data_IF_827477670679
#
_entry.id   IF_827477670679
#
_cell.length_a   1.000
_cell.length_b   1.000
_cell.length_c   1.000
_cell.angle_alpha   90.00
_cell.angle_beta   90.00
_cell.angle_gamma   90.00
#
_symmetry.space_group_name_H-M   'P 1'
#
loop_
_entity.id
_entity.type
_entity.pdbx_description
1 polymer ?
#
# COMPACT_ATOMS: atom_id res chain seq x y z
N UNK A 1 -31.36 42.10 -83.72
CA UNK A 1 -32.88 41.85 -83.54
C UNK A 1 -33.11 40.66 -82.71
N UNK A 2 -33.45 40.24 -81.12
CA UNK A 2 -33.75 40.94 -80.26
C UNK A 2 -33.44 40.50 -78.71
N UNK A 3 -32.56 40.75 -77.65
CA UNK A 3 -33.12 40.59 -76.24
C UNK A 3 -34.01 39.70 -75.50
N UNK A 4 -34.39 38.75 -74.88
CA UNK A 4 -33.48 38.98 -73.52
C UNK A 4 -34.10 37.74 -72.83
N UNK A 5 -33.42 37.48 -71.82
CA UNK A 5 -32.81 37.80 -70.28
C UNK A 5 -32.28 36.59 -69.97
N UNK A 6 -31.19 37.01 -69.15
CA UNK A 6 -30.62 36.05 -67.85
C UNK A 6 -31.53 36.15 -67.03
N UNK A 7 -31.22 35.18 -66.12
CA UNK A 7 -31.60 35.31 -64.62
C UNK A 7 -30.32 34.13 -64.19
N UNK A 8 -29.87 34.38 -62.77
CA UNK A 8 -28.51 34.14 -62.48
C UNK A 8 -28.87 33.54 -61.27
N UNK A 9 -27.96 32.46 -60.72
CA UNK A 9 -27.32 32.41 -59.46
C UNK A 9 -28.07 31.94 -58.35
N UNK A 10 -27.68 30.53 -57.54
CA UNK A 10 -27.85 29.52 -56.39
C UNK A 10 -27.00 28.97 -56.14
N UNK A 11 -25.75 29.28 -55.52
CA UNK A 11 -24.57 28.44 -54.97
C UNK A 11 -25.25 27.83 -53.67
N UNK A 12 -25.52 27.05 -53.36
CA UNK A 12 -25.93 26.15 -52.11
C UNK A 12 -25.11 24.95 -51.89
N UNK A 13 -23.86 25.07 -51.74
CA UNK A 13 -23.00 23.99 -50.46
C UNK A 13 -23.24 22.47 -50.63
N UNK A 14 -21.90 22.11 -50.53
CA UNK A 14 -22.33 20.46 -50.82
C UNK A 14 -22.04 20.07 -48.90
N UNK A 15 -22.29 19.07 -48.75
CA UNK A 15 -22.02 18.31 -47.96
C UNK A 15 -21.03 17.00 -48.55
N UNK A 16 -19.58 17.05 -48.72
CA UNK A 16 -18.64 15.69 -49.04
C UNK A 16 -19.63 14.32 -48.23
N UNK A 17 -19.95 13.88 -49.33
CA UNK A 17 -20.55 12.16 -48.95
C UNK A 17 -19.04 11.43 -49.01
N UNK A 18 -19.17 11.05 -47.73
CA UNK A 18 -17.58 10.68 -47.37
C UNK A 18 -17.02 9.16 -48.33
N UNK A 19 -15.99 9.14 -48.60
CA UNK A 19 -15.28 8.46 -49.84
C UNK A 19 -14.86 6.87 -49.29
N UNK A 20 -16.30 6.69 -47.91
CA UNK A 20 -16.33 5.44 -47.32
C UNK A 20 -17.01 4.38 -47.66
N UNK A 21 -18.24 4.90 -48.70
CA UNK A 21 -19.50 4.40 -49.10
C UNK A 21 -19.03 3.67 -50.36
N UNK A 22 -17.79 3.45 -51.47
CA UNK A 22 -17.24 3.05 -52.64
C UNK A 22 -16.60 1.62 -52.23
N UNK A 23 -16.62 1.20 -51.69
CA UNK A 23 -16.21 -0.07 -51.08
C UNK A 23 -17.00 -1.30 -50.60
N UNK A 24 -18.24 -0.91 -50.42
CA UNK A 24 -19.33 -1.98 -50.37
C UNK A 24 -20.71 -1.30 -51.28
N UNK A 25 -20.18 -1.20 -52.39
CA UNK A 25 -21.28 -1.24 -53.63
C UNK A 25 -21.77 -2.97 -54.22
N UNK A 26 -22.01 -3.28 -52.96
CA UNK A 26 -23.22 -4.44 -53.08
C UNK A 26 -24.58 -4.48 -53.80
N UNK A 27 -25.09 -3.84 -54.59
CA UNK A 27 -26.35 -3.79 -55.30
C UNK A 27 -26.82 -5.11 -55.14
N UNK A 28 -27.88 -5.11 -53.80
CA UNK A 28 -28.40 -6.70 -54.15
C UNK A 28 -28.79 -7.07 -55.17
N UNK A 29 -29.21 -6.91 -56.33
CA UNK A 29 -29.64 -7.43 -57.46
C UNK A 29 -28.18 -7.87 -58.58
N UNK A 30 -27.18 -7.87 -57.93
CA UNK A 30 -26.28 -9.07 -59.13
C UNK A 30 -26.47 -10.36 -58.17
N UNK A 31 -26.22 -10.79 -59.31
CA UNK A 31 -26.08 -12.73 -59.06
C UNK A 31 -25.18 -12.71 -58.66
N UNK A 32 -23.73 -11.95 -58.47
CA UNK A 32 -22.41 -12.33 -57.97
C UNK A 32 -22.54 -12.15 -56.64
N UNK A 33 -23.49 -10.70 -55.93
CA UNK A 33 -23.25 -10.37 -54.80
C UNK A 33 -24.17 -11.30 -54.11
N UNK A 34 -25.63 -11.86 -54.48
CA UNK A 34 -26.08 -13.15 -53.71
C UNK A 34 -25.42 -14.48 -53.27
N UNK A 35 -24.15 -14.58 -54.61
CA UNK A 35 -23.19 -15.74 -53.91
C UNK A 35 -22.51 -15.67 -53.12
N UNK A 36 -21.91 -14.40 -52.93
CA UNK A 36 -21.02 -13.89 -52.19
C UNK A 36 -21.61 -13.94 -50.61
N UNK A 37 -22.78 -13.48 -50.75
CA UNK A 37 -23.21 -13.31 -49.34
C UNK A 37 -24.22 -14.61 -48.51
N UNK A 38 -24.35 -15.43 -49.40
CA UNK A 38 -24.60 -16.68 -48.92
C UNK A 38 -23.55 -17.41 -48.36
N UNK A 39 -22.75 -16.98 -49.22
CA UNK A 39 -21.28 -18.11 -48.90
C UNK A 39 -20.82 -17.51 -47.54
N UNK A 40 -20.90 -16.05 -47.49
CA UNK A 40 -20.19 -15.56 -46.43
C UNK A 40 -21.35 -15.58 -44.93
N UNK A 41 -22.38 -16.10 -45.32
CA UNK A 41 -23.55 -16.19 -44.18
C UNK A 41 -23.09 -17.75 -43.81
N UNK A 42 -23.37 -18.36 -44.41
CA UNK A 42 -22.85 -20.19 -44.25
C UNK A 42 -21.53 -19.55 -43.52
N UNK A 43 -20.63 -19.66 -44.01
CA UNK A 43 -19.02 -19.71 -43.60
C UNK A 43 -19.39 -18.92 -41.95
N UNK A 44 -20.03 -18.07 -41.52
CA UNK A 44 -20.06 -17.23 -40.06
C UNK A 44 -21.10 -18.38 -39.22
N UNK A 45 -22.07 -18.72 -40.11
CA UNK A 45 -23.26 -20.00 -39.18
C UNK A 45 -21.89 -21.04 -38.60
N UNK A 46 -21.41 -21.68 -39.43
CA UNK A 46 -20.18 -22.76 -39.48
C UNK A 46 -19.57 -22.65 -38.15
N UNK A 47 -18.67 -21.48 -38.57
CA UNK A 47 -17.95 -20.56 -37.50
C UNK A 47 -18.53 -20.29 -36.01
N UNK A 48 -19.69 -20.10 -35.93
CA UNK A 48 -20.62 -19.88 -34.69
C UNK A 48 -20.59 -21.28 -34.14
N UNK A 49 -21.56 -22.36 -34.87
CA UNK A 49 -21.32 -23.58 -34.48
C UNK A 49 -20.28 -24.55 -34.19
N UNK A 50 -19.23 -24.02 -34.63
CA UNK A 50 -18.07 -24.92 -34.36
C UNK A 50 -17.16 -24.55 -33.03
N UNK A 51 -17.52 -22.76 -32.81
CA UNK A 51 -16.68 -22.22 -31.57
C UNK A 51 -16.83 -22.57 -30.94
N UNK A 52 -16.55 -23.21 -29.64
CA UNK A 52 -17.16 -24.23 -28.60
C UNK A 52 -17.00 -23.12 -27.12
N UNK A 53 -16.93 -21.73 -27.43
CA UNK A 53 -16.90 -20.23 -26.19
C UNK A 53 -18.03 -20.07 -26.39
N UNK A 54 -18.80 -19.80 -27.47
CA UNK A 54 -20.45 -19.51 -27.16
C UNK A 54 -21.59 -20.39 -26.65
N UNK A 55 -20.79 -21.53 -26.38
CA UNK A 55 -21.63 -22.84 -26.00
C UNK A 55 -21.65 -23.03 -24.24
N UNK A 56 -20.32 -22.94 -24.03
CA UNK A 56 -19.97 -23.55 -23.21
C UNK A 56 -19.39 -22.27 -21.93
N UNK A 57 -20.07 -21.55 -21.36
CA UNK A 57 -19.75 -20.55 -20.49
C UNK A 57 -20.92 -21.54 -19.04
N UNK A 58 -19.68 -22.51 -18.48
CA UNK A 58 -20.92 -22.81 -17.20
C UNK A 58 -20.95 -21.89 -16.12
N UNK A 59 -21.92 -21.52 -15.60
CA UNK A 59 -21.92 -20.48 -14.55
C UNK A 59 -20.89 -20.14 -13.36
N UNK A 60 -20.71 -19.55 -13.23
CA UNK A 60 -19.28 -19.26 -12.22
C UNK A 60 -20.05 -19.67 -11.34
N UNK A 61 -19.28 -20.75 -10.45
CA UNK A 61 -19.89 -21.06 -8.83
C UNK A 61 -20.03 -20.26 -7.99
N UNK A 62 -20.35 -19.87 -6.80
CA UNK A 62 -20.32 -18.48 -5.74
C UNK A 62 -19.58 -19.09 -4.67
N UNK A 63 -19.17 -18.75 -3.38
CA UNK A 63 -18.85 -19.05 -2.41
C UNK A 63 -20.45 -19.64 -1.30
N UNK A 64 -20.50 -20.51 -1.04
CA UNK A 64 -21.27 -21.36 -0.29
C UNK A 64 -23.03 -22.21 -1.25
N UNK A 65 -22.61 -22.15 -2.93
CA UNK A 65 -23.15 -22.81 -3.60
C UNK A 65 -22.88 -24.82 -3.13
N UNK A 66 -23.90 -25.47 -3.48
CA UNK A 66 -23.37 -26.92 -3.25
C UNK A 66 -23.13 -27.37 -5.00
N UNK A 67 -22.01 -28.31 -5.02
CA UNK A 67 -21.49 -29.02 -6.16
C UNK A 67 -22.47 -29.81 -6.15
N UNK A 68 -22.90 -29.46 -7.41
CA UNK A 68 -23.63 -30.83 -8.44
C UNK A 68 -23.01 -32.22 -9.05
N UNK A 69 -22.05 -31.62 -8.50
CA UNK A 69 -20.76 -32.76 -9.13
C UNK A 69 -19.52 -33.35 -8.75
N UNK A 70 -18.81 -34.19 -8.71
CA UNK A 70 -17.61 -33.82 -8.54
C UNK A 70 -16.16 -32.95 -9.28
N UNK A 71 -16.11 -32.35 -8.97
CA UNK A 71 -14.85 -31.17 -9.71
C UNK A 71 -13.50 -32.00 -8.90
N UNK A 72 -12.65 -32.58 -9.87
CA UNK A 72 -11.45 -32.57 -10.32
C UNK A 72 -10.54 -31.56 -10.49
N UNK A 73 -8.91 -31.36 -10.44
CA UNK A 73 -8.08 -30.68 -10.79
C UNK A 73 -8.20 -30.84 -12.49
N UNK A 74 -8.24 -30.20 -13.69
CA UNK A 74 -7.68 -30.59 -14.82
C UNK A 74 -6.28 -30.52 -15.04
N UNK A 75 -5.37 -30.25 -14.28
CA UNK A 75 -4.05 -30.10 -14.55
C UNK A 75 -3.35 -29.43 -13.15
N UNK A 76 -1.85 -29.73 -13.01
CA UNK A 76 -1.27 -29.15 -11.95
C UNK A 76 -1.39 -27.49 -12.26
N UNK A 77 -1.63 -27.03 -10.56
CA UNK A 77 -1.60 -25.54 -10.77
C UNK A 77 -0.92 -24.90 -9.37
N UNK A 78 -0.85 -24.02 -9.26
CA UNK A 78 -0.48 -23.18 -7.70
C UNK A 78 -1.13 -22.21 -7.19
N UNK A 79 -1.25 -22.17 -6.58
CA UNK A 79 -2.83 -21.33 -5.05
C UNK A 79 -2.35 -21.10 -4.00
N UNK A 80 -2.46 -19.91 -3.77
CA UNK A 80 -1.65 -19.23 -2.63
C UNK A 80 -2.38 -19.57 -1.51
N UNK A 81 -1.34 -20.06 -0.46
CA UNK A 81 -2.17 -20.58 1.03
C UNK A 81 -1.88 -19.02 1.71
N UNK A 82 -3.55 -18.40 1.83
CA UNK A 82 -3.91 -17.47 2.45
C UNK A 82 -3.35 -17.88 3.96
N UNK A 83 -3.60 -18.94 4.45
CA UNK A 83 -3.16 -18.85 5.85
C UNK A 83 -1.34 -18.63 6.33
N UNK A 84 -1.10 -19.81 5.75
CA UNK A 84 0.38 -19.73 6.06
C UNK A 84 1.03 -17.99 5.48
N UNK A 85 0.88 -17.34 4.28
CA UNK A 85 1.00 -16.57 4.14
C UNK A 85 0.62 -15.68 5.71
N UNK A 86 -0.59 -15.16 5.56
CA UNK A 86 -0.96 -14.51 6.76
C UNK A 86 0.05 -14.79 8.22
N UNK A 87 0.37 -16.00 8.15
CA UNK A 87 0.98 -16.48 9.69
C UNK A 87 2.54 -16.06 10.01
N UNK A 88 3.46 -16.19 8.18
CA UNK A 88 4.74 -15.50 8.31
C UNK A 88 4.26 -14.17 7.46
N UNK A 89 3.53 -13.38 7.30
CA UNK A 89 3.27 -12.24 7.44
C UNK A 89 3.11 -11.69 8.93
N UNK A 90 2.70 -12.32 9.65
CA UNK A 90 2.26 -11.79 11.38
C UNK A 90 3.81 -11.82 11.94
N UNK A 91 4.13 -13.22 11.84
CA UNK A 91 5.55 -13.46 12.31
C UNK A 91 6.70 -12.19 12.19
N UNK A 92 6.50 -12.04 10.52
CA UNK A 92 7.37 -10.84 9.81
C UNK A 92 7.64 -9.28 10.63
N UNK A 93 5.77 -9.00 11.09
CA UNK A 93 5.47 -7.63 12.20
C UNK A 93 5.74 -8.26 13.46
N UNK A 94 5.96 -9.24 13.78
CA UNK A 94 6.13 -9.21 15.15
C UNK A 94 7.74 -9.03 15.54
N UNK A 95 8.91 -9.37 14.62
CA UNK A 95 9.93 -9.50 14.75
C UNK A 95 10.25 -8.00 14.46
N UNK A 96 9.67 -7.14 13.44
CA UNK A 96 9.67 -5.92 13.55
C UNK A 96 10.16 -4.81 14.69
N UNK A 97 11.08 -4.71 14.79
CA UNK A 97 12.02 -3.76 15.89
C UNK A 97 11.17 -2.27 15.95
N UNK A 98 10.60 -2.36 17.47
CA UNK A 98 10.44 -0.87 18.03
C UNK A 98 11.19 0.35 18.14
N UNK A 99 11.24 1.58 17.22
CA UNK A 99 11.89 2.43 17.41
C UNK A 99 11.61 3.32 18.50
N UNK A 100 12.46 4.03 18.98
CA UNK A 100 12.81 4.84 20.41
C UNK A 100 13.29 6.24 19.96
N UNK A 101 13.32 7.44 19.79
CA UNK A 101 13.33 8.92 19.74
C UNK A 101 14.03 9.29 20.51
N UNK A 102 15.16 9.25 20.48
CA UNK A 102 16.08 9.82 21.90
C UNK A 102 16.17 11.57 21.56
N UNK A 103 15.84 12.93 22.01
CA UNK A 103 15.76 14.11 21.47
C UNK A 103 17.37 14.40 22.58
N UNK A 104 18.29 14.60 21.55
CA UNK A 104 19.43 15.44 21.89
C UNK A 104 18.98 16.82 22.50
N UNK A 105 18.47 17.50 22.09
CA UNK A 105 17.79 18.96 22.03
C UNK A 105 18.01 19.39 23.26
N UNK A 106 16.30 18.53 23.93
CA UNK A 106 16.77 18.34 25.45
C UNK A 106 17.64 18.45 26.70
N UNK A 107 18.69 17.83 26.06
CA UNK A 107 20.24 17.81 26.84
C UNK A 107 20.57 18.66 26.39
N UNK A 108 20.62 19.53 25.73
CA UNK A 108 21.53 20.87 25.23
C UNK A 108 20.68 22.07 25.90
N UNK A 109 19.32 22.36 26.14
CA UNK A 109 18.85 23.06 26.36
C UNK A 109 18.75 23.10 27.28
N UNK A 110 19.15 22.20 28.47
CA UNK A 110 18.93 22.34 29.72
C UNK A 110 20.72 22.52 30.02
N UNK A 111 21.29 22.70 29.96
CA UNK A 111 22.52 21.99 30.02
C UNK A 111 23.01 23.59 29.77
N UNK A 112 22.32 24.56 28.52
CA UNK A 112 22.49 26.00 27.96
C UNK A 112 21.59 27.05 28.91
N UNK A 113 20.80 26.45 29.72
CA UNK A 113 19.49 27.42 30.29
C UNK A 113 20.62 27.15 31.79
N UNK A 114 20.91 26.46 32.27
CA UNK A 114 22.02 26.46 33.66
C UNK A 114 23.27 27.10 33.14
N UNK A 115 23.76 26.96 31.90
CA UNK A 115 24.80 28.09 31.38
C UNK A 115 24.52 29.33 31.63
N UNK A 116 23.98 29.80 31.12
CA UNK A 116 23.68 31.15 31.13
C UNK A 116 22.84 31.78 32.31
N UNK A 117 22.08 31.06 32.85
CA UNK A 117 21.48 31.16 34.63
C UNK A 117 22.64 31.74 35.67
N UNK A 118 23.69 30.66 35.42
CA UNK A 118 24.75 30.90 36.02
C UNK A 118 25.74 31.92 35.83
N UNK A 119 25.93 32.22 34.49
CA UNK A 119 26.71 33.61 33.80
C UNK A 119 25.93 34.61 34.61
N UNK A 120 24.31 34.60 34.48
CA UNK A 120 23.63 36.05 34.69
C UNK A 120 24.09 36.20 36.17
N UNK A 121 24.26 35.54 37.29
CA UNK A 121 24.55 35.77 38.05
C UNK A 121 25.65 36.21 38.84
N UNK A 122 26.70 35.87 38.30
CA UNK A 122 28.23 35.81 38.54
C UNK A 122 28.61 37.35 38.01
N UNK A 123 27.85 37.41 36.52
CA UNK A 123 27.91 39.07 36.63
C UNK A 123 27.15 40.25 37.43
N UNK A 124 26.45 39.76 38.06
CA UNK A 124 25.54 40.49 39.05
C UNK A 124 26.47 40.93 40.16
N UNK A 125 27.48 39.53 40.89
CA UNK A 125 28.17 39.47 41.41
C UNK A 125 29.50 40.48 41.13
N UNK A 126 29.75 40.46 40.15
CA UNK A 126 31.46 41.46 39.28
C UNK A 126 30.88 42.81 39.45
N UNK A 127 29.42 43.01 39.22
CA UNK A 127 29.21 44.58 39.00
C UNK A 127 29.38 45.33 40.71
N UNK A 128 28.93 44.27 41.54
CA UNK A 128 29.08 44.52 43.12
C UNK A 128 30.68 44.81 43.77
N UNK A 129 31.43 44.53 42.75
CA UNK A 129 33.20 44.01 43.39
C UNK A 129 33.77 45.63 42.50
N UNK A 130 33.11 46.06 41.46
CA UNK A 130 33.91 47.85 41.31
C UNK A 130 32.99 48.43 42.19
N UNK A 131 34.64 49.45 42.75
CA UNK A 131 34.14 50.54 43.78
C UNK A 131 33.62 51.34 42.79
N UNK A 132 32.64 52.20 43.55
CA UNK A 132 31.85 52.94 42.87
C UNK A 132 32.67 54.22 43.21
N UNK A 133 33.19 55.12 41.69
CA UNK A 133 34.35 56.37 42.47
C UNK A 133 33.59 56.82 42.84
N UNK A 134 34.89 57.95 43.89
CA UNK A 134 34.18 58.80 45.19
C UNK A 134 33.13 60.01 43.96
N UNK A 135 31.91 60.25 44.31
CA UNK A 135 31.27 61.70 43.88
C UNK A 135 32.24 62.59 44.57
N UNK A 136 32.93 62.93 43.90
CA UNK A 136 32.95 64.74 44.07
C UNK A 136 31.61 65.58 43.89
N UNK A 137 31.41 66.37 45.15
CA UNK A 137 30.79 67.35 45.51
C UNK A 137 31.52 68.46 45.46
N UNK A 138 30.85 69.43 45.06
CA UNK A 138 31.22 70.57 44.85
C UNK A 138 30.76 71.68 46.29
N UNK A 139 32.05 72.15 46.47
CA UNK A 139 31.96 72.83 48.25
C UNK A 139 30.75 74.33 47.47
N UNK A 140 30.17 74.63 49.15
CA UNK A 140 29.59 76.06 49.04
C UNK A 140 28.09 75.77 49.31
N UNK A 141 27.25 76.52 50.65
CA UNK A 141 27.96 77.69 51.61
C UNK A 141 27.10 77.19 52.90
N UNK A 142 27.55 77.15 53.71
CA UNK A 142 26.82 77.52 55.30
C UNK A 142 25.25 77.72 55.55
N UNK A 143 24.44 77.51 56.47
CA UNK A 143 24.25 77.92 57.49
C UNK A 143 24.25 76.95 58.70
N UNK A 144 24.55 77.75 59.81
CA UNK A 144 23.82 77.40 61.46
C UNK A 144 23.72 76.27 62.14
N UNK A 145 24.64 75.95 63.46
CA UNK A 145 24.38 74.94 64.22
C UNK A 145 23.31 75.62 65.39
N UNK A 146 22.76 74.98 66.41
CA UNK A 146 23.08 73.46 67.32
C UNK A 146 21.58 73.08 67.99
N UNK A 147 22.06 72.07 68.91
CA UNK A 147 22.20 70.54 68.35
C UNK A 147 20.87 69.68 69.05
N UNK A 148 20.65 68.49 68.53
CA UNK A 148 20.03 67.43 69.13
C UNK A 148 20.07 65.87 68.49
N UNK A 149 21.00 65.59 69.80
CA UNK A 149 21.24 63.92 70.07
C UNK A 149 20.30 63.19 69.73
N UNK A 150 20.26 62.16 68.69
CA UNK A 150 19.53 61.44 68.32
C UNK A 150 19.75 60.40 67.81
N UNK A 151 20.64 59.73 67.43
CA UNK A 151 20.35 58.14 66.99
C UNK A 151 19.85 58.02 65.64
N UNK A 152 20.79 57.98 64.98
CA UNK A 152 20.17 57.08 62.98
C UNK A 152 20.58 56.21 62.64
N UNK A 153 20.90 55.21 63.76
CA UNK A 153 21.62 53.84 63.23
C UNK A 153 20.80 52.74 62.16
N UNK A 154 19.63 53.04 62.41
CA UNK A 154 18.66 52.37 61.59
C UNK A 154 18.17 52.10 59.89
N UNK A 155 19.40 52.77 59.49
CA UNK A 155 18.68 53.00 58.29
C UNK A 155 20.04 52.12 57.25
N UNK A 156 20.08 51.35 57.67
CA UNK A 156 20.96 50.61 56.63
C UNK A 156 20.88 49.03 56.31
N UNK A 157 19.49 48.52 56.63
CA UNK A 157 19.28 47.03 56.40
C UNK A 157 18.54 47.14 55.55
N UNK A 158 17.82 48.00 54.76
CA UNK A 158 16.27 47.56 53.62
C UNK A 158 16.84 47.49 52.40
N UNK A 159 18.26 47.53 51.77
CA UNK A 159 18.89 47.65 50.36
C UNK A 159 19.38 46.24 49.97
N UNK A 160 19.90 45.39 50.90
CA UNK A 160 20.46 44.25 50.33
C UNK A 160 19.37 43.10 50.19
N UNK A 161 18.34 43.46 50.99
CA UNK A 161 17.05 42.61 50.88
C UNK A 161 16.41 42.68 49.47
N UNK A 162 16.14 43.94 48.96
CA UNK A 162 15.68 44.06 47.90
C UNK A 162 16.42 43.51 46.53
N UNK A 163 17.58 43.74 46.86
CA UNK A 163 18.18 43.55 45.69
C UNK A 163 18.24 41.80 45.29
N UNK A 164 18.68 41.07 46.52
CA UNK A 164 18.90 39.72 46.40
C UNK A 164 17.45 39.03 45.90
N UNK A 165 16.32 39.54 46.24
CA UNK A 165 14.98 39.06 45.53
C UNK A 165 14.65 39.37 44.39
N UNK A 166 15.28 40.20 43.69
CA UNK A 166 16.03 40.86 41.96
C UNK A 166 16.35 39.43 41.41
N UNK A 167 17.91 39.10 42.38
CA UNK A 167 18.20 38.70 41.24
C UNK A 167 17.89 37.22 41.72
N UNK A 168 16.93 36.77 42.50
CA UNK A 168 16.29 35.42 42.43
C UNK A 168 15.56 35.41 41.88
N UNK A 169 14.77 36.57 40.88
CA UNK A 169 13.59 36.23 40.33
C UNK A 169 14.14 36.58 38.90
N UNK A 170 15.26 37.02 38.83
CA UNK A 170 15.88 37.00 37.12
C UNK A 170 16.37 35.58 36.98
N UNK A 171 17.27 34.98 38.26
CA UNK A 171 17.81 33.43 38.27
C UNK A 171 16.24 32.56 38.36
N UNK A 172 15.32 32.84 38.86
CA UNK A 172 13.97 31.77 38.49
C UNK A 172 13.30 32.30 36.95
N UNK A 173 13.63 33.59 36.48
CA UNK A 173 12.85 33.71 35.03
C UNK A 173 13.58 32.68 33.67
N UNK A 174 15.04 32.59 34.56
CA UNK A 174 16.09 31.93 33.18
C UNK A 174 16.11 30.64 33.09
N UNK A 175 15.89 30.26 34.59
CA UNK A 175 15.75 28.88 34.78
C UNK A 175 14.42 28.14 34.29
N UNK A 176 12.94 28.38 34.49
CA UNK A 176 11.58 28.62 34.05
C UNK A 176 10.73 27.55 35.65
N UNK A 177 11.90 28.07 36.44
CA UNK A 177 11.19 26.96 37.79
C UNK A 177 11.93 27.60 39.03
N UNK A 178 10.89 27.38 40.18
CA UNK A 178 10.75 27.99 41.51
C UNK A 178 11.99 27.37 42.02
N UNK A 179 13.27 28.22 42.77
CA UNK A 179 14.27 27.47 43.42
C UNK A 179 13.67 28.38 45.06
N UNK A 180 14.02 27.24 46.08
CA UNK A 180 13.87 27.06 47.70
C UNK A 180 14.85 28.49 47.56
N UNK A 181 14.53 29.24 48.41
CA UNK A 181 15.23 30.53 49.20
C UNK A 181 16.58 29.57 49.75
N UNK A 182 16.86 28.86 50.25
CA UNK A 182 17.74 28.43 51.04
C UNK A 182 18.70 27.51 50.10
N UNK A 183 18.51 27.29 48.53
CA UNK A 183 19.34 26.72 48.05
C UNK A 183 20.03 28.12 47.25
N UNK A 184 18.81 28.78 46.69
CA UNK A 184 19.54 29.96 46.65
C UNK A 184 20.59 31.08 47.31
N UNK A 185 20.15 30.86 48.56
CA UNK A 185 21.43 31.39 49.59
C UNK A 185 22.75 30.76 49.32
N UNK A 186 22.21 29.31 49.67
CA UNK A 186 23.95 28.48 49.57
C UNK A 186 24.35 28.58 48.40
N UNK A 187 23.92 28.63 46.99
CA UNK A 187 24.36 29.40 45.61
C UNK A 187 25.19 30.53 45.51
N UNK A 188 24.61 31.77 46.26
CA UNK A 188 24.72 33.20 46.74
C UNK A 188 26.18 32.96 47.85
N UNK A 189 26.53 32.15 48.79
CA UNK A 189 27.26 32.23 49.46
C UNK A 189 28.39 31.74 48.75
N UNK A 190 28.49 31.09 47.86
CA UNK A 190 29.66 30.31 47.17
C UNK A 190 30.17 31.01 45.73
N UNK A 191 29.24 31.58 45.34
CA UNK A 191 29.49 32.96 44.09
C UNK A 191 29.19 32.24 42.74
N UNK A 192 28.62 30.94 42.97
CA UNK A 192 27.67 30.12 41.84
C UNK A 192 28.97 29.75 40.96
N UNK A 193 29.85 29.24 41.91
CA UNK A 193 31.53 27.97 41.66
C UNK A 193 31.25 27.16 40.28
N UNK A 194 31.91 28.01 39.07
CA UNK A 194 32.01 26.83 37.89
C UNK A 194 32.13 25.19 38.32
N UNK A 195 32.92 25.44 39.42
CA UNK A 195 33.12 23.27 39.69
C UNK A 195 31.40 22.59 40.03
N UNK A 196 30.87 23.36 40.73
CA UNK A 196 29.03 23.09 41.29
C UNK A 196 28.37 22.86 39.49
N UNK A 197 28.94 23.90 39.04
CA UNK A 197 28.31 24.15 37.48
C UNK A 197 28.43 23.16 36.48
N UNK A 198 29.69 22.86 36.52
CA UNK A 198 29.79 21.54 36.12
C UNK A 198 29.44 20.46 36.34
N UNK A 199 30.04 20.19 37.57
CA UNK A 199 28.89 18.52 38.08
C UNK A 199 27.75 18.40 37.95
N UNK A 200 26.82 19.19 37.89
CA UNK A 200 25.54 19.43 37.70
C UNK A 200 25.51 19.45 35.94
N UNK A 201 25.90 20.16 35.07
CA UNK A 201 25.73 19.53 33.84
C UNK A 201 26.31 18.43 33.54
N UNK A 202 27.80 17.44 34.21
CA UNK A 202 27.79 16.13 33.54
C UNK A 202 26.72 15.39 34.18
N UNK A 203 26.23 15.89 35.55
CA UNK A 203 24.99 14.49 36.19
C UNK A 203 23.96 14.88 35.06
N UNK A 204 23.43 15.89 34.68
CA UNK A 204 22.08 16.17 33.42
C UNK A 204 22.92 15.61 32.00
N UNK A 205 24.25 15.67 31.59
CA UNK A 205 24.09 14.64 30.58
C UNK A 205 24.23 13.50 30.82
N UNK A 206 24.61 12.95 31.65
CA UNK A 206 24.65 11.54 31.71
C UNK A 206 23.16 10.81 31.69
N UNK A 207 22.06 11.61 32.55
CA UNK A 207 20.73 11.01 32.63
C UNK A 207 20.16 11.48 31.10
N UNK A 208 20.36 12.42 30.76
CA UNK A 208 19.83 12.31 29.45
C UNK A 208 19.88 11.63 28.16
N UNK A 209 21.44 11.47 28.03
CA UNK A 209 22.00 10.29 27.32
C UNK A 209 21.52 8.50 27.46
N UNK A 210 21.49 8.52 28.80
CA UNK A 210 20.76 7.11 28.96
C UNK A 210 19.03 7.23 28.97
N UNK A 211 18.49 8.48 28.32
CA UNK A 211 17.23 8.07 27.98
C UNK A 211 16.36 8.31 28.86
N UNK A 212 15.63 9.23 29.15
CA UNK A 212 14.15 9.37 30.37
C UNK A 212 13.05 9.06 29.65
N UNK A 213 12.02 8.24 30.26
CA UNK A 213 10.87 7.84 29.67
C UNK A 213 9.86 8.72 30.04
N UNK A 214 8.88 8.74 29.23
CA UNK A 214 7.79 9.76 29.70
C UNK A 214 6.67 8.90 29.90
N UNK A 215 6.71 7.81 30.18
CA UNK A 215 5.50 6.31 30.04
C UNK A 215 5.85 5.63 30.11
N UNK A 216 5.98 4.12 31.18
CA UNK A 216 6.57 3.00 30.96
C UNK A 216 5.50 1.81 30.86
N UNK A 217 4.41 2.56 30.38
CA UNK A 217 3.42 1.53 29.81
C UNK A 217 3.86 0.36 28.36
N UNK A 218 4.58 1.45 27.76
CA UNK A 218 5.20 0.60 26.24
C UNK A 218 5.83 -0.49 26.90
N UNK A 219 6.87 -0.29 27.57
CA UNK A 219 8.25 -1.25 27.77
C UNK A 219 7.40 -2.94 28.39
N UNK A 220 6.62 -2.66 29.16
CA UNK A 220 5.83 -3.61 29.79
C UNK A 220 5.30 -4.99 29.13
N UNK A 221 4.71 -4.24 27.89
CA UNK A 221 4.43 -5.16 26.61
C UNK A 221 4.99 -5.55 25.76
N UNK A 222 5.99 -5.27 25.71
CA UNK A 222 7.21 -5.52 24.74
C UNK A 222 8.39 -6.01 25.03
N UNK A 223 8.75 -6.79 27.04
CA UNK A 223 9.82 -7.21 27.23
C UNK A 223 10.75 -7.83 26.56
N UNK A 224 10.75 -8.57 25.50
CA UNK A 224 11.27 -9.48 24.70
C UNK A 224 11.51 -9.00 23.07
N UNK A 225 11.55 -8.07 22.91
CA UNK A 225 11.27 -7.67 21.17
C UNK A 225 13.01 -6.56 21.15
N UNK A 226 13.57 -6.87 20.58
CA UNK A 226 14.74 -5.50 19.64
C UNK A 226 14.30 -4.63 19.61
N UNK A 227 14.99 -3.51 20.27
CA UNK A 227 14.37 -2.28 20.33
C UNK A 227 15.84 -1.36 19.75
N UNK A 228 15.29 0.30 18.70
CA UNK A 228 16.39 0.50 18.19
C UNK A 228 16.13 1.75 18.89
N UNK A 229 17.45 2.17 19.41
CA UNK A 229 17.46 3.85 19.62
C UNK A 229 17.66 4.15 18.57
N UNK A 230 16.77 5.60 18.38
CA UNK A 230 17.13 6.25 17.11
C UNK A 230 17.66 8.14 17.91
N UNK A 231 18.78 8.15 17.23
CA UNK A 231 18.84 9.78 17.80
C UNK A 231 18.32 10.72 16.81
N UNK A 232 17.82 11.52 17.53
CA UNK A 232 16.40 12.63 16.33
C UNK A 232 17.38 13.11 15.89
N UNK A 233 18.08 14.23 16.81
CA UNK A 233 19.35 14.61 15.08
C UNK A 233 20.14 14.06 14.07
N UNK A 234 20.60 13.53 14.97
CA UNK A 234 21.80 12.51 13.89
C UNK A 234 21.57 11.31 13.15
N UNK A 235 20.29 10.99 13.38
CA UNK A 235 19.73 9.50 12.53
C UNK A 235 20.75 8.44 13.32
N UNK A 236 21.31 8.53 13.96
CA UNK A 236 22.02 7.23 14.20
C UNK A 236 21.32 6.09 14.88
N UNK A 237 21.27 4.98 14.36
CA UNK A 237 20.48 3.94 15.47
C UNK A 237 20.88 2.82 16.09
N UNK A 238 20.97 2.32 16.83
CA UNK A 238 21.65 1.86 17.34
C UNK A 238 20.54 0.41 18.15
N UNK A 239 21.06 -0.68 17.65
CA UNK A 239 20.39 -1.89 18.10
C UNK A 239 20.39 -2.22 19.82
N UNK A 240 19.26 -2.26 20.31
CA UNK A 240 19.72 -2.92 21.82
C UNK A 240 18.98 -4.18 22.02
N UNK A 241 20.04 -4.84 22.10
CA UNK A 241 19.44 -6.31 22.80
C UNK A 241 19.01 -5.98 24.41
N UNK A 242 17.69 -7.16 24.84
CA UNK A 242 17.89 -7.63 26.19
C UNK A 242 18.21 -7.91 26.93
N UNK A 243 18.73 -7.72 28.36
CA UNK A 243 18.00 -6.05 29.22
C UNK A 243 17.90 -4.74 28.75
N UNK A 244 16.93 -4.10 28.40
CA UNK A 244 17.28 -2.89 28.07
C UNK A 244 16.33 -2.11 29.64
N UNK A 245 17.46 -1.17 30.35
CA UNK A 245 16.76 -0.81 31.34
C UNK A 245 16.46 1.01 31.48
N UNK A 246 15.56 1.67 31.04
CA UNK A 246 15.11 3.15 31.27
C UNK A 246 14.47 3.72 31.96
N UNK A 247 15.39 4.66 33.07
CA UNK A 247 14.12 5.20 34.16
C UNK A 247 13.28 5.91 33.49
N UNK A 248 11.59 5.64 34.59
CA UNK A 248 10.80 6.93 34.16
C UNK A 248 11.21 8.36 34.81
N UNK A 249 10.54 9.53 34.86
CA UNK A 249 10.31 10.80 35.33
C UNK A 249 10.95 10.72 36.67
N UNK A 250 9.88 9.87 37.53
CA UNK A 250 10.56 9.58 38.71
C UNK A 250 11.57 9.37 39.28
N UNK A 251 11.94 7.46 38.80
CA UNK A 251 13.04 7.00 38.90
C UNK A 251 14.37 7.81 38.85
N UNK A 252 14.34 8.57 37.93
CA UNK A 252 15.64 9.27 36.94
C UNK A 252 15.72 10.59 38.30
N UNK A 253 14.64 11.02 39.16
CA UNK A 253 14.73 12.09 40.03
C UNK A 253 14.51 11.06 40.89
N UNK A 254 14.94 10.51 41.39
CA UNK A 254 15.40 9.67 42.50
C UNK A 254 16.79 9.29 42.30
N UNK A 255 16.93 8.70 41.21
CA UNK A 255 18.78 8.47 41.27
C UNK A 255 19.20 9.60 41.61
N UNK A 256 18.98 11.14 40.23
CA UNK A 256 19.63 11.99 40.40
C UNK A 256 20.10 12.17 41.99
N UNK A 257 18.72 11.99 43.14
CA UNK A 257 19.04 12.61 44.32
C UNK A 257 20.11 11.59 44.95
N UNK A 258 20.25 10.46 44.58
CA UNK A 258 20.92 9.30 45.20
C UNK A 258 22.61 9.75 44.61
N UNK A 259 22.40 10.23 43.44
CA UNK A 259 24.09 10.57 42.91
C UNK A 259 24.72 11.55 43.20
N UNK A 260 23.37 12.71 43.58
CA UNK A 260 24.46 14.29 44.06
C UNK A 260 24.78 13.56 45.62
N UNK A 261 23.58 13.08 46.07
CA UNK A 261 24.81 12.49 47.67
C UNK A 261 26.17 11.79 47.75
N UNK A 262 26.69 11.24 46.46
CA UNK A 262 27.37 10.53 46.54
C UNK A 262 28.50 11.77 46.17
N UNK A 263 27.92 12.83 44.85
CA UNK A 263 29.42 13.68 44.63
C UNK A 263 29.57 15.06 45.56
N UNK A 264 28.39 15.17 46.64
CA UNK A 264 28.64 16.61 46.90
C UNK A 264 29.68 16.19 48.33
N UNK A 265 30.38 17.56 48.72
CA UNK A 265 31.26 17.66 49.75
C UNK A 265 31.19 18.19 51.04
N UNK A 266 29.73 18.88 50.58
CA UNK A 266 28.80 19.46 51.95
C UNK A 266 27.11 19.31 51.68
N UNK A 267 26.87 18.90 52.89
CA UNK A 267 25.31 18.70 52.87
C UNK A 267 24.14 20.15 52.06
N UNK A 268 24.56 20.80 52.45
CA UNK A 268 24.11 21.83 51.24
C UNK A 268 24.42 21.92 50.08
N UNK A 269 25.60 21.51 49.43
CA UNK A 269 25.60 21.52 48.22
C UNK A 269 24.79 20.25 47.59
N UNK A 270 25.02 19.09 48.33
CA UNK A 270 24.60 17.78 47.88
C UNK A 270 22.95 18.40 47.97
N UNK A 271 22.15 18.66 48.14
CA UNK A 271 20.69 19.28 47.91
C UNK A 271 20.59 20.60 47.22
N UNK A 272 21.22 21.43 46.85
CA UNK A 272 21.71 22.24 46.05
C UNK A 272 21.73 21.84 44.21
N UNK A 273 22.71 20.79 44.23
CA UNK A 273 23.14 19.57 43.19
C UNK A 273 21.26 18.75 43.19
N UNK A 274 21.16 18.16 43.81
CA UNK A 274 20.03 17.10 43.87
C UNK A 274 18.65 17.96 43.50
N UNK A 275 18.78 19.22 44.12
CA UNK A 275 17.54 20.13 43.61
C UNK A 275 17.52 20.78 42.16
N UNK A 276 18.31 20.80 41.64
CA UNK A 276 18.49 21.67 39.89
C UNK A 276 18.70 20.17 39.37
N UNK A 277 19.40 19.22 39.40
CA UNK A 277 19.27 18.11 38.19
C UNK A 277 17.67 17.43 38.54
N UNK A 278 16.69 17.36 39.91
CA UNK A 278 15.78 16.58 39.58
C UNK A 278 15.11 17.56 38.89
N UNK A 279 14.72 19.05 38.74
CA UNK A 279 14.46 19.85 38.33
C UNK A 279 14.38 19.93 36.84
N UNK A 280 15.70 19.90 36.52
CA UNK A 280 16.00 20.40 35.17
C UNK A 280 15.69 18.61 34.09
N UNK A 281 15.21 17.61 35.09
CA UNK A 281 14.96 16.20 34.31
C UNK A 281 13.76 16.12 33.89
N UNK A 282 13.81 16.37 32.23
CA UNK A 282 12.56 16.02 31.88
C UNK A 282 12.44 14.72 30.84
N UNK A 283 11.31 14.13 30.71
CA UNK A 283 11.71 13.11 29.41
C UNK A 283 11.61 13.65 28.34
N UNK A 284 12.81 12.49 27.75
CA UNK A 284 13.75 13.20 26.53
C UNK A 284 13.34 11.54 25.12
N UNK A 285 13.30 10.54 26.09
CA UNK A 285 13.20 9.12 25.09
C UNK A 285 11.84 9.15 25.10
N UNK A 286 11.29 8.79 23.30
CA UNK A 286 9.87 8.84 23.15
C UNK A 286 10.05 7.71 22.00
N UNK A 287 8.08 6.97 22.10
CA UNK A 287 8.02 5.40 21.34
C UNK A 287 7.87 6.19 19.84
N UNK A 288 8.48 6.40 18.91
CA UNK A 288 8.54 6.31 17.66
C UNK A 288 7.24 5.77 16.58
N UNK A 289 5.87 5.82 16.90
CA UNK A 289 4.49 4.71 16.25
C UNK A 289 5.44 5.00 14.63
N UNK A 290 5.01 5.78 14.37
CA UNK A 290 5.46 6.50 13.10
C UNK A 290 6.07 5.84 12.00
N UNK A 291 7.58 5.36 12.47
CA UNK A 291 8.80 4.69 11.91
C UNK A 291 8.49 3.31 11.98
N UNK A 292 7.84 2.73 13.47
CA UNK A 292 7.84 1.56 13.96
C UNK A 292 6.95 1.19 12.95
N UNK A 293 5.38 1.46 12.57
CA UNK A 293 4.48 1.28 11.36
C UNK A 293 5.22 1.17 10.14
N UNK A 294 5.98 1.73 9.95
CA UNK A 294 6.78 1.88 8.62
C UNK A 294 7.49 1.11 8.75
N UNK A 295 7.89 0.05 9.70
CA UNK A 295 9.28 -1.08 9.43
C UNK A 295 8.37 -1.92 9.63
N UNK A 296 7.30 -2.17 10.19
CA UNK A 296 6.42 -3.08 10.32
C UNK A 296 5.44 -3.57 9.10
N UNK A 297 5.39 -2.46 8.05
CA UNK A 297 4.61 -2.25 6.67
C UNK A 297 5.49 -2.78 6.00
N UNK A 298 6.58 -2.25 5.53
CA UNK A 298 7.91 -3.20 5.14
C UNK A 298 8.19 -4.36 5.41
N UNK A 299 8.31 -4.83 6.80
CA UNK A 299 8.33 -6.19 6.79
C UNK A 299 6.84 -6.87 6.13
N UNK A 300 5.67 -6.17 6.28
CA UNK A 300 5.01 -7.02 5.92
C UNK A 300 4.77 -7.19 4.27
N UNK A 301 5.79 -6.27 3.58
CA UNK A 301 4.95 -6.15 2.04
C UNK A 301 6.70 -7.23 1.48
N UNK A 302 7.86 -7.30 2.65
CA UNK A 302 8.51 -7.95 1.86
C UNK A 302 8.87 -9.63 1.93
N UNK A 303 7.50 -9.67 2.66
CA UNK A 303 6.76 -11.67 2.98
C UNK A 303 6.38 -12.44 1.68
N UNK A 304 6.82 -13.12 0.92
CA UNK A 304 6.54 -13.27 -0.57
C UNK A 304 5.26 -14.35 0.03
N UNK A 305 3.99 -14.94 -0.74
CA UNK A 305 3.10 -15.29 -0.59
C UNK A 305 3.68 -17.28 -0.90
N UNK A 306 3.29 -17.84 -0.02
CA UNK A 306 3.35 -19.22 0.20
C UNK A 306 2.29 -19.80 -0.75
N UNK A 307 3.05 -20.87 -1.95
CA UNK A 307 1.57 -21.76 -2.72
C UNK A 307 1.68 -22.75 -2.33
N UNK A 308 0.42 -23.30 -2.48
CA UNK A 308 0.41 -24.52 -2.44
C UNK A 308 0.10 -25.26 -3.78
N UNK A 309 0.77 -26.86 -4.24
CA UNK A 309 1.19 -27.04 -5.61
C UNK A 309 -0.10 -28.13 -5.48
N UNK A 310 -0.91 -28.12 -6.27
CA UNK A 310 -2.65 -28.88 -6.56
C UNK A 310 -2.24 -29.60 -7.59
N UNK A 311 -2.16 -31.31 -7.52
CA UNK A 311 -1.93 -32.06 -8.61
C UNK A 311 -3.43 -32.24 -9.82
N UNK A 312 -2.90 -32.71 -10.83
CA UNK A 312 -4.14 -33.04 -11.45
C UNK A 312 -4.55 -34.09 -11.17
N UNK A 313 -6.12 -34.47 -11.29
CA UNK A 313 -6.83 -35.17 -10.98
C UNK A 313 -6.92 -34.91 -9.12
N UNK A 314 -6.46 -34.28 -8.32
CA UNK A 314 -6.73 -33.70 -7.28
C UNK A 314 -8.05 -33.72 -6.69
N UNK A 315 -9.19 -33.96 -6.19
CA UNK A 315 -10.65 -33.47 -6.19
C UNK A 315 -10.69 -32.48 -5.64
N UNK A 316 -11.46 -31.26 -5.79
CA UNK A 316 -11.66 -29.71 -5.13
C UNK A 316 -12.50 -29.77 -4.31
N UNK A 317 -13.62 -30.19 -4.83
CA UNK A 317 -14.85 -30.64 -4.29
C UNK A 317 -15.64 -31.53 -4.09
N UNK A 318 -16.28 -32.51 -3.81
CA UNK A 318 -17.28 -33.50 -3.94
C UNK A 318 -18.17 -33.10 -4.31
N UNK A 319 -19.67 -34.22 -4.95
CA UNK A 319 -21.03 -33.87 -5.05
C UNK A 319 -21.66 -33.71 -3.58
N UNK A 320 -22.47 -33.22 -3.73
CA UNK A 320 -23.53 -32.28 -2.82
C UNK A 320 -22.67 -31.70 -1.53
N UNK A 321 -21.71 -31.42 -1.77
CA UNK A 321 -20.21 -30.66 -0.57
C UNK A 321 -20.39 -29.36 -1.28
N UNK A 322 -20.79 -28.67 0.06
CA UNK A 322 -21.10 -26.75 -0.05
C UNK A 322 -19.44 -26.24 -0.48
N UNK A 323 -19.76 -25.22 -1.40
CA UNK A 323 -18.00 -24.76 -1.48
C UNK A 323 -17.66 -23.74 -0.60
N UNK A 324 -16.63 -24.19 0.35
CA UNK A 324 -15.95 -23.05 0.58
C UNK A 324 -15.13 -22.41 0.25
N UNK A 325 -14.03 -21.22 0.87
CA UNK A 325 -13.63 -20.23 0.96
C UNK A 325 -12.48 -20.53 -0.02
N UNK A 326 -11.73 -21.54 0.83
CA UNK A 326 -10.38 -22.47 -0.04
C UNK A 326 -10.80 -23.31 -1.39
N UNK A 327 -11.75 -23.69 -1.11
CA UNK A 327 -12.21 -24.52 -2.62
C UNK A 327 -12.68 -23.51 -3.57
N UNK A 328 -13.48 -22.40 -3.29
CA UNK A 328 -13.54 -21.66 -4.32
C UNK A 328 -12.09 -20.84 -4.61
N UNK A 329 -11.33 -20.37 -3.95
CA UNK A 329 -9.77 -19.94 -4.37
C UNK A 329 -9.50 -21.10 -5.63
N UNK A 330 -9.54 -21.95 -5.05
CA UNK A 330 -8.59 -23.25 -5.71
C UNK A 330 -9.34 -23.47 -7.36
N UNK A 331 -10.84 -23.44 -7.12
CA UNK A 331 -11.78 -23.31 -8.58
C UNK A 331 -11.37 -22.55 -9.48
N UNK A 332 -11.31 -21.03 -8.72
CA UNK A 332 -10.95 -19.51 -9.28
C UNK A 332 -9.42 -19.65 -9.99
N UNK A 333 -8.29 -20.11 -9.46
CA UNK A 333 -7.11 -19.87 -9.92
C UNK A 333 -6.95 -21.18 -10.82
N UNK A 334 -7.58 -22.63 -11.12
CA UNK A 334 -7.74 -22.89 -12.26
C UNK A 334 -8.56 -22.63 -13.18
N UNK A 335 -9.91 -21.55 -13.22
CA UNK A 335 -10.28 -20.96 -14.53
C UNK A 335 -9.52 -19.99 -14.62
N UNK A 336 -8.65 -19.15 -14.25
CA UNK A 336 -7.60 -17.82 -14.56
C UNK A 336 -6.62 -18.58 -15.25
N UNK A 337 -6.25 -19.57 -14.67
CA UNK A 337 -4.98 -20.33 -15.76
C UNK A 337 -5.70 -20.92 -17.21
N UNK A 338 -6.91 -20.79 -17.46
CA UNK A 338 -7.12 -20.99 -18.69
C UNK A 338 -7.42 -19.46 -19.68
N UNK A 339 -6.51 -19.52 -20.83
CA UNK A 339 -6.74 -18.34 -21.85
C UNK A 339 -7.51 -17.92 -22.14
N UNK A 340 -8.53 -17.62 -21.42
CA UNK A 340 -9.74 -16.99 -22.66
C UNK A 340 -9.78 -16.59 -24.05
N UNK A 341 -8.32 -15.78 -24.16
CA UNK A 341 -8.13 -15.29 -25.60
C UNK A 341 -8.37 -15.58 -26.57
N UNK A 342 -8.16 -16.53 -26.49
CA UNK A 342 -8.42 -17.60 -27.57
C UNK A 342 -9.81 -17.93 -28.46
N UNK A 343 -10.34 -17.87 -27.93
CA UNK A 343 -12.19 -18.39 -28.74
C UNK A 343 -12.17 -17.04 -30.18
N UNK A 344 -11.76 -15.54 -30.17
CA UNK A 344 -11.51 -14.84 -30.99
C UNK A 344 -10.85 -15.52 -32.30
N UNK A 345 -10.07 -15.64 -31.89
CA UNK A 345 -9.03 -16.49 -33.15
C UNK A 345 -9.21 -17.94 -33.65
N UNK A 346 -9.68 -18.68 -32.80
CA UNK A 346 -10.33 -19.52 -33.35
C UNK A 346 -11.43 -19.24 -34.20
N UNK A 347 -12.66 -19.06 -33.78
CA UNK A 347 -13.30 -18.27 -34.37
C UNK A 347 -13.14 -17.46 -35.86
N UNK A 348 -12.30 -16.66 -35.70
CA UNK A 348 -12.00 -15.93 -37.13
C UNK A 348 -11.35 -17.06 -38.26
N UNK A 349 -10.20 -18.37 -37.66
CA UNK A 349 -9.55 -19.29 -38.19
C UNK A 349 -10.73 -20.02 -38.56
N UNK A 350 -11.75 -20.47 -38.48
CA UNK A 350 -12.70 -21.57 -38.48
C UNK A 350 -13.58 -20.95 -39.55
N UNK A 351 -13.72 -19.59 -39.32
CA UNK A 351 -14.52 -18.50 -40.46
C UNK A 351 -13.65 -18.31 -41.64
N UNK A 352 -12.58 -18.46 -41.74
CA UNK A 352 -11.56 -17.82 -42.98
C UNK A 352 -11.57 -19.50 -43.40
N UNK A 353 -11.42 -20.47 -42.41
CA UNK A 353 -11.11 -21.78 -43.72
C UNK A 353 -12.31 -22.22 -43.95
N UNK A 354 -13.74 -22.39 -43.18
CA UNK A 354 -14.74 -22.40 -43.49
C UNK A 354 -15.34 -21.75 -45.28
N UNK A 355 -15.27 -20.55 -45.49
CA UNK A 355 -15.24 -19.95 -46.64
C UNK A 355 -13.60 -20.51 -47.70
N UNK A 356 -12.72 -20.68 -47.16
CA UNK A 356 -11.88 -21.30 -48.69
C UNK A 356 -12.47 -21.97 -48.72
N UNK A 357 -12.63 -23.50 -47.83
CA UNK A 357 -12.74 -24.84 -48.39
C UNK A 357 -14.24 -24.81 -49.00
N UNK A 358 -15.07 -23.82 -48.68
CA UNK A 358 -16.55 -23.47 -49.59
C UNK A 358 -16.18 -23.17 -50.91
N UNK A 359 -15.25 -22.14 -50.74
CA UNK A 359 -14.68 -21.52 -52.30
C UNK A 359 -13.67 -22.57 -53.37
N UNK A 360 -13.39 -23.25 -52.61
CA UNK A 360 -12.35 -24.07 -53.24
C UNK A 360 -13.23 -25.39 -54.28
N UNK A 361 -14.72 -25.73 -53.23
CA UNK A 361 -15.50 -26.38 -53.37
C UNK A 361 -16.21 -25.99 -54.79
N UNK A 362 -16.55 -24.41 -54.89
CA UNK A 362 -17.33 -24.10 -55.52
C UNK A 362 -16.55 -23.67 -56.68
N UNK A 363 -15.54 -23.66 -56.90
CA UNK A 363 -14.12 -23.24 -57.56
C UNK A 363 -14.13 -24.88 -58.84
N UNK A 364 -13.73 -25.86 -58.31
CA UNK A 364 -13.52 -27.35 -58.37
C UNK A 364 -14.82 -27.33 -59.40
N UNK A 365 -16.43 -27.43 -58.93
CA UNK A 365 -17.20 -27.65 -59.89
C UNK A 365 -17.78 -27.04 -60.41
N UNK A 366 -17.21 -25.71 -60.82
CA UNK A 366 -17.28 -25.39 -62.06
C UNK A 366 -16.18 -25.47 -62.96
N UNK A 367 -15.04 -25.89 -63.06
CA UNK A 367 -13.85 -26.23 -63.95
C UNK A 367 -14.24 -27.86 -64.40
N UNK A 368 -14.99 -28.66 -63.40
CA UNK A 368 -14.86 -30.01 -63.71
C UNK A 368 -16.56 -30.68 -64.16
N UNK A 369 -17.16 -30.00 -63.86
CA UNK A 369 -18.80 -29.86 -64.22
C UNK A 369 -19.38 -28.56 -64.88
N UNK A 370 -19.13 -28.84 -65.94
CA UNK A 370 -19.54 -27.56 -67.36
C UNK A 370 -20.66 -27.78 -67.71
N UNK A 371 -21.65 -28.95 -67.24
CA UNK A 371 -22.90 -29.17 -67.76
C UNK A 371 -23.86 -28.63 -66.93
N UNK A 372 -23.39 -28.68 -65.54
CA UNK A 372 -23.89 -28.01 -64.08
C UNK A 372 -24.00 -27.04 -63.85
N UNK A 373 -25.15 -26.15 -64.46
CA UNK A 373 -25.18 -25.08 -64.09
C UNK A 373 -25.97 -24.70 -62.56
N UNK A 374 -24.88 -24.66 -61.25
CA UNK A 374 -25.61 -24.44 -60.25
C UNK A 374 -26.22 -23.76 -59.71
N UNK A 375 -27.83 -23.85 -60.00
CA UNK A 375 -28.98 -22.92 -59.74
C UNK A 375 -28.41 -22.26 -58.09
N UNK A 376 -29.78 -21.43 -57.85
CA UNK A 376 -29.64 -20.81 -56.79
C UNK A 376 -30.36 -21.90 -55.57
N UNK A 377 -31.37 -22.31 -56.16
CA UNK A 377 -32.26 -23.84 -54.93
C UNK A 377 -30.71 -24.96 -54.83
N UNK A 378 -30.23 -25.08 -55.60
CA UNK A 378 -29.05 -26.18 -55.61
C UNK A 378 -28.32 -25.60 -54.27
N UNK A 379 -27.27 -24.42 -54.46
CA UNK A 379 -26.77 -23.57 -53.68
C UNK A 379 -27.28 -23.94 -51.73
N UNK A 380 -28.60 -23.33 -52.14
CA UNK A 380 -29.09 -23.26 -50.69
C UNK A 380 -29.54 -24.87 -49.94
N UNK A 381 -30.00 -25.92 -51.30
CA UNK A 381 -30.51 -27.05 -50.92
C UNK A 381 -29.02 -27.70 -50.03
N UNK A 382 -27.54 -27.45 -50.67
CA UNK A 382 -26.18 -28.17 -50.07
C UNK A 382 -25.95 -27.16 -49.03
N UNK A 383 -26.16 -25.55 -48.99
CA UNK A 383 -25.88 -25.08 -47.73
C UNK A 383 -26.65 -25.58 -46.69
N UNK A 384 -27.99 -26.03 -46.67
CA UNK A 384 -29.28 -26.42 -45.48
C UNK A 384 -28.58 -27.90 -45.32
N UNK A 385 -28.05 -28.87 -46.07
CA UNK A 385 -27.75 -29.76 -45.50
C UNK A 385 -26.55 -29.97 -45.27
N UNK A 386 -25.60 -29.19 -45.42
CA UNK A 386 -24.55 -28.75 -44.57
C UNK A 386 -24.62 -28.39 -43.21
N UNK A 387 -25.38 -27.80 -43.10
CA UNK A 387 -26.02 -27.50 -41.76
C UNK A 387 -26.47 -27.71 -40.95
N UNK A 388 -27.69 -28.98 -41.60
CA UNK A 388 -27.79 -29.66 -40.88
C UNK A 388 -27.34 -31.05 -40.42
N UNK A 389 -26.24 -31.69 -41.29
CA UNK A 389 -25.33 -32.76 -41.01
C UNK A 389 -24.25 -31.82 -39.59
N UNK A 390 -23.59 -30.83 -39.54
CA UNK A 390 -23.00 -29.94 -38.57
C UNK A 390 -23.60 -29.96 -37.25
N UNK A 391 -25.04 -29.54 -37.16
CA UNK A 391 -26.27 -29.57 -36.28
C UNK A 391 -26.19 -30.87 -35.51
N UNK A 392 -26.42 -31.95 -36.23
CA UNK A 392 -26.45 -33.59 -36.11
C UNK A 392 -25.42 -33.91 -35.35
N UNK A 393 -23.84 -33.54 -36.28
CA UNK A 393 -22.99 -33.88 -35.30
C UNK A 393 -22.27 -33.06 -34.22
N UNK A 394 -22.87 -31.94 -34.14
CA UNK A 394 -22.48 -30.95 -32.68
C UNK A 394 -23.67 -31.49 -31.25
N UNK A 395 -24.58 -32.24 -31.84
CA UNK A 395 -25.56 -32.65 -30.99
C UNK A 395 -25.68 -33.83 -30.14
N UNK A 396 -24.96 -34.36 -31.64
CA UNK A 396 -24.40 -36.06 -30.80
C UNK A 396 -23.09 -35.60 -30.34
N UNK A 397 -21.91 -34.52 -30.09
CA UNK A 397 -21.06 -34.20 -28.84
C UNK A 397 -21.86 -34.03 -28.01
N UNK A 398 -23.02 -32.94 -28.08
CA UNK A 398 -23.35 -32.27 -26.41
C UNK A 398 -24.37 -33.60 -25.84
N UNK A 399 -24.69 -34.78 -26.42
CA UNK A 399 -25.07 -35.97 -25.73
C UNK A 399 -24.28 -36.50 -25.17
N UNK A 400 -22.80 -36.65 -25.90
CA UNK A 400 -21.64 -37.38 -25.20
C UNK A 400 -21.04 -37.07 -24.25
N UNK A 401 -20.88 -35.23 -23.99
CA UNK A 401 -20.52 -34.64 -23.17
C UNK A 401 -21.12 -34.76 -21.80
N UNK A 402 -22.50 -34.73 -22.17
CA UNK A 402 -24.07 -35.19 -21.13
C UNK A 402 -23.11 -36.81 -20.28
N UNK A 403 -23.32 -38.08 -21.12
CA UNK A 403 -23.16 -39.43 -20.59
C UNK A 403 -21.51 -39.78 -20.47
N UNK A 404 -20.67 -39.20 -20.66
CA UNK A 404 -19.00 -39.22 -21.11
C UNK A 404 -18.54 -39.23 -19.28
N UNK A 405 -19.74 -38.85 -18.55
CA UNK A 405 -19.01 -39.04 -17.57
C UNK A 405 -19.63 -40.23 -16.26
N UNK A 406 -20.94 -40.40 -16.81
CA UNK A 406 -21.06 -41.41 -15.97
C UNK A 406 -21.36 -42.81 -16.18
N UNK A 407 -20.61 -42.83 -17.62
CA UNK A 407 -20.74 -44.45 -18.25
C UNK A 407 -19.32 -44.74 -18.25
N UNK A 408 -19.14 -46.32 -17.46
CA UNK A 408 -17.93 -46.54 -17.91
C UNK A 408 -17.26 -47.39 -19.21
N UNK A 409 -18.18 -47.32 -20.15
CA UNK A 409 -18.27 -47.91 -21.31
C UNK A 409 -18.31 -47.50 -22.57
N UNK A 410 -19.43 -46.21 -22.49
CA UNK A 410 -19.51 -45.52 -23.51
C UNK A 410 -18.72 -43.85 -23.27
N UNK A 411 -17.39 -43.70 -24.05
CA UNK A 411 -16.77 -42.54 -24.12
C UNK A 411 -17.42 -41.54 -24.98
N UNK A 412 -17.58 -40.17 -24.98
CA UNK A 412 -17.85 -39.36 -25.59
C UNK A 412 -17.21 -38.90 -26.82
N UNK A 413 -16.26 -39.46 -27.12
CA UNK A 413 -15.36 -39.65 -28.18
C UNK A 413 -16.24 -40.66 -29.46
N UNK A 414 -16.51 -41.70 -28.92
CA UNK A 414 -17.21 -42.72 -29.52
C UNK A 414 -18.45 -42.16 -30.11
N UNK A 415 -19.43 -41.45 -29.48
CA UNK A 415 -20.71 -41.14 -30.18
C UNK A 415 -20.42 -40.16 -31.40
N UNK A 416 -19.19 -39.74 -31.75
CA UNK A 416 -18.97 -38.89 -32.80
C UNK A 416 -18.65 -39.46 -33.58
N UNK A 417 -18.16 -40.80 -33.60
CA UNK A 417 -18.66 -41.61 -35.32
C UNK A 417 -19.89 -41.95 -35.42
N UNK A 418 -20.60 -41.88 -34.45
CA UNK A 418 -22.20 -42.60 -34.81
C UNK A 418 -22.52 -41.46 -36.19
N UNK A 419 -22.17 -40.28 -36.23
CA UNK A 419 -22.70 -38.81 -37.26
C UNK A 419 -22.67 -39.58 -38.35
N UNK A 420 -23.39 -39.48 -39.52
CA UNK A 420 -23.25 -40.13 -40.58
C UNK A 420 -23.18 -39.65 -41.79
N UNK A 421 -21.93 -38.81 -41.36
CA UNK A 421 -21.54 -37.84 -42.57
C UNK A 421 -21.50 -38.15 -44.00
N UNK A 422 -20.98 -39.28 -43.96
CA UNK A 422 -20.72 -40.19 -45.52
C UNK A 422 -22.76 -40.30 -46.17
N UNK A 423 -23.91 -39.74 -45.12
CA UNK A 423 -25.12 -40.01 -45.87
C UNK A 423 -25.11 -38.71 -46.66
N UNK A 424 -24.48 -37.63 -46.35
CA UNK A 424 -24.48 -36.06 -46.62
C UNK A 424 -24.01 -35.95 -48.42
N UNK A 425 -22.77 -36.37 -48.40
CA UNK A 425 -22.57 -37.03 -49.98
C UNK A 425 -23.39 -37.73 -51.03
N UNK A 426 -24.50 -38.72 -50.06
CA UNK A 426 -24.60 -39.55 -51.11
C UNK A 426 -26.06 -38.98 -51.64
N UNK A 427 -26.54 -38.08 -50.21
CA UNK A 427 -28.11 -37.69 -50.67
C UNK A 427 -27.48 -36.34 -51.43
N UNK A 428 -26.58 -35.61 -51.35
CA UNK A 428 -25.89 -34.73 -52.65
C UNK A 428 -25.92 -35.56 -54.18
N UNK A 429 -25.12 -36.73 -54.04
CA UNK A 429 -25.14 -37.44 -55.23
C UNK A 429 -26.53 -38.08 -55.47
N UNK A 430 -26.99 -38.43 -54.92
CA UNK A 430 -28.60 -38.71 -55.23
C UNK A 430 -29.24 -37.91 -56.25
N UNK A 431 -29.08 -36.51 -55.68
CA UNK A 431 -29.95 -35.28 -56.18
C UNK A 431 -29.15 -34.97 -57.36
N UNK A 432 -28.17 -34.60 -57.41
CA UNK A 432 -27.28 -34.41 -58.55
C UNK A 432 -26.88 -35.21 -59.56
N UNK A 433 -26.85 -36.05 -59.45
CA UNK A 433 -26.55 -37.27 -60.41
C UNK A 433 -25.18 -38.05 -60.09
N UNK A 434 -25.13 -38.88 -60.33
CA UNK A 434 -23.43 -39.95 -59.58
C UNK A 434 -22.43 -38.93 -60.68
N UNK A 435 -22.19 -38.27 -61.57
CA UNK A 435 -21.23 -37.11 -62.08
C UNK A 435 -20.76 -36.94 -60.90
N UNK A 436 -21.42 -36.07 -59.98
CA UNK A 436 -21.09 -34.63 -59.16
C UNK A 436 -20.42 -35.39 -57.82
N UNK A 437 -20.88 -36.65 -57.44
CA UNK A 437 -20.82 -37.44 -55.84
C UNK A 437 -19.38 -37.53 -56.27
N UNK A 438 -18.05 -36.82 -56.03
CA UNK A 438 -16.85 -37.13 -55.52
C UNK A 438 -16.11 -36.30 -54.41
#
# INVERSE_FOLDING_TARGET
MDKEKRETEKVRSRPKASRVTRWFGCRAEDIYCRKVLLLVAVSLVISALLTPSFTSERPPMRPGDVADRNIKAKRDFLVEDEEATAGKRREAVSQAPVIFDLDESVARNAVDKLATAFQAMRNHLDEEGKPSSPLELPADETFGLPPFAGSLSSLALTGGGQKTVRMKRDFENILGFQVSNEIFTSLLERQFNQELQSKVSQLLRSFFDQGILSNKNWLTVNRGEPLVLRRAESNDEHLLSPPYSFPDLEEARKYAVMQALEQGSDIKEMMAIASLVSQFLQPNLSFNLEETERRREKAYASVKPVFLRIMKNEMIVREGQRIGPEEFLKLKAQQQSSPDRHWILLFASIFLFSGLCICVVLHVARQHLPSFRMEWRDLYFLGILLLFLLILGRSAAWVGDLIGDSSAHLSARTLIYAVPLSAGAMIAGIFFGVTVSL
#
